data_IF_369638232932
#
_entry.id   IF_369638232932
#
_cell.length_a   1.000
_cell.length_b   1.000
_cell.length_c   1.000
_cell.angle_alpha   90.00
_cell.angle_beta   90.00
_cell.angle_gamma   90.00
#
_symmetry.space_group_name_H-M   'P 1'
#
loop_
_entity.id
_entity.type
_entity.pdbx_description
1 polymer ?
#
# COMPACT_ATOMS: atom_id res chain seq x y z
N UNK A 1 -11.07 2.32 -12.28
CA UNK A 1 -10.56 2.70 -11.28
C UNK A 1 -9.95 3.74 -10.76
N UNK A 2 -10.09 4.05 -9.45
CA UNK A 2 -9.79 5.50 -8.82
C UNK A 2 -8.60 5.88 -9.03
N UNK A 3 -7.39 5.48 -8.87
CA UNK A 3 -6.04 5.28 -8.87
C UNK A 3 -5.20 4.42 -10.24
N UNK A 4 -4.24 5.74 -10.80
CA UNK A 4 -3.33 4.40 -11.21
C UNK A 4 -2.24 4.45 -10.54
N UNK A 5 -1.60 2.99 -11.41
CA UNK A 5 0.02 2.71 -10.69
C UNK A 5 1.29 4.43 -10.26
N UNK A 6 1.00 4.67 -11.71
CA UNK A 6 1.88 6.06 -11.24
C UNK A 6 1.58 7.20 -10.48
N UNK A 7 0.51 7.28 -9.33
CA UNK A 7 -0.17 7.74 -8.55
C UNK A 7 0.42 7.27 -7.88
N UNK A 8 0.90 6.53 -7.44
CA UNK A 8 1.34 5.71 -6.27
C UNK A 8 2.92 5.92 -6.00
N UNK A 9 3.51 6.41 -4.71
CA UNK A 9 4.82 6.65 -4.73
C UNK A 9 5.12 6.10 -3.72
N UNK A 10 6.42 5.78 -3.19
CA UNK A 10 7.50 5.06 -2.28
C UNK A 10 7.49 6.48 -0.92
N UNK A 11 6.67 5.60 -0.43
CA UNK A 11 6.31 6.12 1.33
C UNK A 11 5.14 6.84 1.50
N UNK A 12 4.07 6.78 0.43
CA UNK A 12 2.43 7.38 0.17
C UNK A 12 2.06 5.76 1.53
N UNK A 13 1.05 6.26 2.00
CA UNK A 13 0.35 5.06 2.71
C UNK A 13 -0.93 4.70 2.03
N UNK A 14 -1.55 3.79 2.26
CA UNK A 14 -2.84 3.46 1.42
C UNK A 14 -2.89 2.20 2.34
N UNK A 15 -4.89 2.48 2.19
CA UNK A 15 -5.65 1.14 2.63
C UNK A 15 -6.15 0.58 1.43
N UNK A 16 -6.46 -0.92 1.59
CA UNK A 16 -6.51 -1.85 0.59
C UNK A 16 -7.66 -2.85 0.51
N UNK A 17 -8.28 -3.75 0.11
CA UNK A 17 -9.71 -4.40 0.54
C UNK A 17 -9.12 -5.62 -0.27
N UNK A 18 -8.85 -6.93 0.21
CA UNK A 18 -8.85 -8.21 -0.69
C UNK A 18 -9.06 -9.07 -0.11
N UNK A 19 -10.30 -9.70 -0.90
CA UNK A 19 -10.55 -11.72 -0.03
C UNK A 19 -9.53 -12.01 0.39
N UNK A 20 -9.42 -12.57 1.28
CA UNK A 20 -8.89 -13.37 2.20
C UNK A 20 -7.44 -12.97 2.66
N UNK A 21 -7.41 -11.62 2.50
CA UNK A 21 -6.31 -10.82 3.80
C UNK A 21 -6.89 -10.08 4.64
N UNK A 22 -7.24 -10.67 6.35
CA UNK A 22 -7.76 -9.13 6.73
C UNK A 22 -6.61 -8.43 7.29
N UNK A 23 -7.79 -7.26 6.30
CA UNK A 23 -6.73 -5.97 6.72
C UNK A 23 -7.68 -5.16 8.11
N UNK A 24 -6.95 -5.15 9.12
CA UNK A 24 -6.86 -5.08 10.39
C UNK A 24 -7.54 -3.33 10.74
N UNK A 25 -8.30 -2.61 9.48
CA UNK A 25 -8.39 -1.16 9.55
C UNK A 25 -6.92 -0.24 9.65
N UNK A 26 -6.13 -0.69 8.69
CA UNK A 26 -4.84 -0.28 8.85
C UNK A 26 -4.46 0.55 7.63
N UNK A 27 -3.43 1.73 7.56
CA UNK A 27 -3.23 2.12 6.15
C UNK A 27 -1.53 1.62 6.60
N UNK A 28 -1.14 1.17 5.07
CA UNK A 28 0.00 0.78 5.01
C UNK A 28 1.06 1.34 4.04
N UNK A 29 2.60 1.27 4.56
CA UNK A 29 3.33 2.23 3.41
C UNK A 29 3.98 1.23 2.59
N UNK A 30 3.95 2.17 1.34
CA UNK A 30 4.44 1.47 0.12
C UNK A 30 6.11 1.81 0.05
N UNK A 31 6.62 0.84 0.29
CA UNK A 31 7.84 0.48 0.15
C UNK A 31 8.98 -0.37 -1.35
N UNK A 32 7.86 -0.28 -2.13
CA UNK A 32 8.59 -0.28 -3.44
C UNK A 32 7.64 -0.76 -4.44
N UNK A 33 8.33 -1.45 -5.89
CA UNK A 33 7.31 -1.62 -6.43
C UNK A 33 7.87 -2.78 -7.16
N UNK A 34 7.50 -3.71 -7.96
CA UNK A 34 7.48 -4.66 -8.61
C UNK A 34 6.68 -5.61 -10.11
N UNK A 35 7.14 -5.72 -11.11
CA UNK A 35 6.15 -6.01 -12.66
C UNK A 35 4.81 -5.54 -12.06
N UNK A 36 4.54 -3.94 -12.02
CA UNK A 36 3.26 -3.63 -12.13
C UNK A 36 2.83 -3.79 -10.43
N UNK A 37 3.35 -4.28 -9.61
CA UNK A 37 2.80 -4.67 -8.52
C UNK A 37 3.44 -3.41 -7.02
N UNK A 38 2.19 -3.34 -6.46
CA UNK A 38 2.75 -1.79 -5.04
C UNK A 38 3.10 -3.33 -4.23
N UNK A 39 4.33 -2.95 -3.60
CA UNK A 39 5.29 -3.43 -2.01
C UNK A 39 4.68 -3.02 -1.16
N UNK A 40 3.68 -3.17 -0.36
CA UNK A 40 3.56 -2.46 1.08
C UNK A 40 4.56 -3.53 2.52
N UNK A 41 4.73 -2.59 3.13
CA UNK A 41 5.14 -3.07 4.38
C UNK A 41 4.34 -3.29 5.59
N UNK A 42 4.17 -4.35 6.19
CA UNK A 42 3.44 -5.04 6.98
C UNK A 42 4.51 -5.30 8.39
N UNK A 43 3.95 -4.35 9.26
CA UNK A 43 4.81 -4.17 10.45
C UNK A 43 3.23 -4.72 11.95
N UNK A 44 3.69 -6.11 11.81
CA UNK A 44 2.45 -6.61 13.17
C UNK A 44 3.33 -7.51 13.58
N UNK A 45 3.50 -7.44 15.54
CA UNK A 45 3.90 -7.74 16.26
C UNK A 45 5.62 -8.01 16.16
N UNK A 46 5.79 -6.87 15.69
CA UNK A 46 7.69 -6.89 15.54
C UNK A 46 7.83 -8.30 14.54
N UNK A 47 7.16 -8.56 13.49
CA UNK A 47 7.62 -9.00 12.36
C UNK A 47 7.52 -8.02 11.18
N UNK A 48 8.50 -7.74 10.41
CA UNK A 48 8.19 -6.99 9.16
C UNK A 48 7.74 -8.27 8.15
N UNK A 49 7.21 -8.10 7.26
CA UNK A 49 6.75 -8.81 6.18
C UNK A 49 6.23 -7.41 4.76
N UNK A 50 6.72 -8.19 3.89
CA UNK A 50 6.27 -7.58 2.95
C UNK A 50 5.06 -8.28 2.07
N UNK A 51 4.12 -7.56 1.81
CA UNK A 51 3.13 -7.47 0.91
C UNK A 51 2.91 -7.63 -0.41
N UNK A 52 2.56 -7.99 -1.66
CA UNK A 52 2.58 -7.32 -3.13
C UNK A 52 0.84 -7.04 -3.29
N UNK A 53 0.30 -6.11 -3.83
CA UNK A 53 -1.05 -5.48 -3.90
C UNK A 53 -0.98 -5.34 -5.39
N UNK A 54 -2.22 -5.58 -6.37
CA UNK A 54 -2.62 -4.79 -7.60
C UNK A 54 -2.84 -2.94 -7.15
N UNK A 55 -3.13 -2.26 -8.05
CA UNK A 55 -3.69 -0.54 -7.65
C UNK A 55 -4.82 -1.25 -7.54
N UNK A 56 -5.75 -2.05 -7.79
CA UNK A 56 -6.79 -2.23 -8.01
C UNK A 56 -7.71 -2.54 -6.54
N UNK A 57 -6.89 -2.95 -5.75
CA UNK A 57 -6.90 -3.62 -4.32
C UNK A 57 -7.48 -2.24 -3.81
N UNK A 58 -6.78 -0.66 -4.08
CA UNK A 58 -6.84 -0.12 -2.97
C UNK A 58 -8.24 1.06 -2.95
N UNK A 59 -8.76 0.91 -1.94
CA UNK A 59 -9.63 2.11 -1.61
C UNK A 59 -9.63 3.28 -1.30
N UNK A 60 -8.35 3.56 -0.41
CA UNK A 60 -7.95 4.68 0.15
C UNK A 60 -6.58 4.72 -0.13
N UNK A 61 -5.89 6.27 -0.54
CA UNK A 61 -4.60 6.63 -1.14
C UNK A 61 -4.46 7.63 -0.13
N UNK A 62 -3.60 7.99 0.91
CA UNK A 62 -2.75 8.46 1.74
C UNK A 62 -1.34 9.31 1.35
N UNK A 63 -1.27 10.32 0.18
CA UNK A 63 0.15 10.41 -0.08
C UNK A 63 1.30 10.92 0.77
N UNK A 64 2.27 10.98 0.76
CA UNK A 64 2.88 11.87 1.75
C UNK A 64 3.23 13.09 0.96
N UNK A 65 2.94 13.12 2.51
CA UNK A 65 3.16 14.88 1.97
C UNK A 65 4.59 15.21 2.26
N UNK A 66 5.68 15.86 1.50
CA UNK A 66 7.20 16.33 1.53
C UNK A 66 6.64 17.48 1.78
N UNK A 67 7.10 18.11 3.31
CA UNK A 67 7.10 19.01 3.10
C UNK A 67 8.63 20.21 2.69
N UNK A 68 7.60 20.91 1.81
CA UNK A 68 9.52 21.86 0.98
C UNK A 68 9.36 22.80 2.29
#
# INVERSE_FOLDING_TARGET
MKYNINDIKIGDELFFDRKGIDNHDLYWKVVGFHKEMIKIEIAAMGFQENLYIDVTDIKYLNPKIDNL
#
